data_IF_888610738007
#
_entry.id   IF_888610738007
#
_cell.length_a   1.000
_cell.length_b   1.000
_cell.length_c   1.000
_cell.angle_alpha   90.00
_cell.angle_beta   90.00
_cell.angle_gamma   90.00
#
_symmetry.space_group_name_H-M   'P 1'
#
loop_
_entity.id
_entity.type
_entity.pdbx_description
1 polymer ?
#
# COMPACT_ATOMS: atom_id res chain seq x y z
N UNK A 1 -10.96 -18.56 0.79
CA UNK A 1 -10.20 -19.75 0.15
C UNK A 1 -9.26 -20.39 0.23
N UNK A 2 -8.28 -19.10 1.12
CA UNK A 2 -7.37 -19.56 1.67
C UNK A 2 -7.58 -20.48 3.10
N UNK A 3 -8.45 -20.39 3.70
CA UNK A 3 -8.78 -20.96 4.74
C UNK A 3 -8.79 -22.56 4.59
N UNK A 4 -9.83 -22.71 3.37
CA UNK A 4 -9.88 -24.46 3.06
C UNK A 4 -8.45 -25.04 2.63
N UNK A 5 -7.59 -23.99 1.62
CA UNK A 5 -6.63 -24.71 1.11
C UNK A 5 -5.95 -25.01 2.42
N UNK A 6 -5.72 -24.15 3.30
CA UNK A 6 -4.73 -24.90 4.75
C UNK A 6 -5.58 -25.55 5.31
N UNK A 7 -6.59 -25.79 5.79
CA UNK A 7 -7.50 -26.94 6.41
C UNK A 7 -7.18 -27.98 5.36
N UNK A 8 -7.02 -28.59 4.25
CA UNK A 8 -7.14 -29.59 3.38
C UNK A 8 -5.37 -29.65 3.44
N UNK A 9 -4.85 -29.16 3.85
CA UNK A 9 -3.23 -29.67 3.77
C UNK A 9 -2.61 -30.68 4.60
N UNK A 10 -2.86 -30.44 6.01
CA UNK A 10 -2.41 -31.84 7.13
C UNK A 10 -2.44 -32.80 6.54
N UNK A 11 -3.82 -33.42 6.36
CA UNK A 11 -4.11 -34.54 5.61
C UNK A 11 -3.20 -35.63 4.25
N UNK A 12 -2.45 -34.43 3.42
CA UNK A 12 -2.16 -34.55 2.61
C UNK A 12 -0.63 -34.67 2.81
N UNK A 13 0.20 -33.99 3.93
CA UNK A 13 1.17 -34.26 4.09
C UNK A 13 1.86 -35.21 5.31
N UNK A 14 0.80 -35.73 5.83
CA UNK A 14 0.85 -36.96 7.06
C UNK A 14 1.59 -37.89 6.51
N UNK A 15 1.22 -38.58 5.43
CA UNK A 15 1.80 -39.85 4.99
C UNK A 15 3.66 -39.78 4.72
N UNK A 16 3.48 -38.57 3.97
CA UNK A 16 4.73 -38.42 3.52
C UNK A 16 5.74 -37.77 4.97
N UNK A 17 5.63 -36.77 5.99
CA UNK A 17 6.37 -35.83 7.20
C UNK A 17 5.62 -36.74 8.62
N UNK A 18 4.95 -37.61 8.44
CA UNK A 18 4.34 -38.16 10.16
C UNK A 18 4.18 -36.91 11.16
N UNK A 19 5.20 -36.51 11.81
CA UNK A 19 5.63 -35.69 12.43
C UNK A 19 5.60 -34.08 13.05
N UNK A 20 7.05 -33.99 11.37
CA UNK A 20 6.93 -32.95 11.02
C UNK A 20 6.05 -32.18 9.67
N UNK A 21 4.88 -33.08 9.78
CA UNK A 21 3.75 -32.11 8.92
C UNK A 21 3.22 -30.81 9.88
N UNK A 22 3.58 -30.75 11.05
CA UNK A 22 2.69 -29.87 12.23
C UNK A 22 3.66 -28.45 11.95
N UNK A 23 5.07 -28.55 12.03
CA UNK A 23 6.12 -27.23 11.79
C UNK A 23 5.59 -26.72 10.67
N UNK A 24 5.63 -27.59 9.73
CA UNK A 24 5.66 -27.73 8.73
C UNK A 24 4.45 -26.47 7.96
N UNK A 25 3.03 -27.16 8.26
CA UNK A 25 1.78 -26.76 8.18
C UNK A 25 1.90 -25.28 8.93
N UNK A 26 2.22 -25.11 10.07
CA UNK A 26 2.23 -23.99 10.41
C UNK A 26 2.85 -22.77 10.10
N UNK A 27 4.38 -23.16 9.06
CA UNK A 27 4.91 -22.18 8.70
C UNK A 27 4.11 -21.69 7.49
N UNK A 28 3.46 -22.37 6.76
CA UNK A 28 2.83 -22.74 5.44
C UNK A 28 1.66 -21.36 5.45
N UNK A 29 1.03 -21.58 6.49
CA UNK A 29 -0.05 -21.45 7.25
C UNK A 29 0.24 -19.68 7.56
N UNK A 30 1.32 -19.53 8.75
CA UNK A 30 1.70 -17.75 8.85
C UNK A 30 2.06 -17.35 7.45
N UNK A 31 3.08 -17.87 6.59
CA UNK A 31 3.34 -17.02 5.16
C UNK A 31 1.74 -16.65 4.17
N UNK A 32 0.88 -17.69 4.28
CA UNK A 32 -0.19 -17.91 3.33
C UNK A 32 -1.26 -16.76 3.71
N UNK A 33 -1.52 -16.81 5.24
CA UNK A 33 -2.30 -16.08 5.58
C UNK A 33 -1.44 -14.40 5.62
N UNK A 34 -0.29 -14.50 6.37
CA UNK A 34 0.76 -13.30 6.06
C UNK A 34 0.17 -12.23 4.59
N UNK A 35 0.44 -13.02 3.49
CA UNK A 35 0.28 -12.76 2.34
C UNK A 35 -1.05 -12.43 2.32
N UNK A 36 -2.00 -13.01 2.48
CA UNK A 36 -3.38 -12.44 2.44
C UNK A 36 -3.70 -11.71 3.40
N UNK A 37 -3.20 -11.38 4.22
CA UNK A 37 -3.48 -10.07 5.51
C UNK A 37 -2.68 -8.70 4.29
N UNK A 38 -1.69 -8.80 4.07
CA UNK A 38 -0.28 -7.86 3.36
C UNK A 38 -1.36 -7.22 1.83
N UNK A 39 -2.05 -8.44 1.09
CA UNK A 39 -3.14 -7.94 0.09
C UNK A 39 -4.34 -7.33 0.37
N UNK A 40 -4.75 -7.25 1.67
CA UNK A 40 -6.49 -7.00 1.66
C UNK A 40 -5.60 -5.36 2.60
N UNK A 41 -4.51 -4.83 3.06
CA UNK A 41 -3.96 -3.28 3.16
C UNK A 41 -3.61 -2.70 1.70
N UNK A 42 -3.07 -3.49 1.29
CA UNK A 42 -2.67 -2.86 -0.13
C UNK A 42 -3.75 -2.72 -1.50
N UNK A 43 -4.77 -2.86 -1.18
CA UNK A 43 -6.07 -3.34 -1.63
C UNK A 43 -6.59 -1.66 -2.11
N UNK A 44 -7.13 -0.97 -1.23
CA UNK A 44 -7.40 0.59 -0.91
C UNK A 44 -6.63 1.38 -0.65
N UNK A 45 -5.88 1.96 -0.93
CA UNK A 45 -4.29 2.35 -0.45
C UNK A 45 -4.76 3.93 -0.07
N UNK A 46 -6.33 3.81 -0.75
CA UNK A 46 -6.70 5.60 -0.56
C UNK A 46 -7.77 5.74 0.35
N UNK A 47 -7.91 4.86 0.76
CA UNK A 47 -9.22 4.91 2.31
C UNK A 47 -8.68 5.68 3.04
N UNK A 48 -9.30 5.37 4.42
CA UNK A 48 -8.88 5.73 5.73
C UNK A 48 -8.47 5.01 6.87
N UNK A 49 -8.03 3.78 6.46
CA UNK A 49 -7.41 2.95 7.51
C UNK A 49 -6.03 3.06 7.79
N UNK A 50 -5.55 2.62 8.80
CA UNK A 50 -4.10 3.47 9.79
C UNK A 50 -3.32 3.02 8.64
N UNK A 51 -2.78 2.12 7.76
CA UNK A 51 -1.78 2.41 7.04
C UNK A 51 -2.07 2.64 5.36
N UNK A 52 -3.42 3.43 5.46
CA UNK A 52 -3.67 4.11 3.93
C UNK A 52 -3.00 5.22 3.74
N UNK A 53 -2.91 6.22 2.46
CA UNK A 53 -1.59 7.35 2.24
C UNK A 53 -2.46 8.12 3.17
N UNK A 54 -2.42 9.37 3.77
CA UNK A 54 -3.13 10.78 3.85
C UNK A 54 -3.41 11.71 2.93
N UNK A 55 -4.08 11.44 2.11
CA UNK A 55 -3.83 12.02 0.73
C UNK A 55 -4.52 13.54 1.21
N UNK A 56 -5.53 13.67 1.99
CA UNK A 56 -6.09 14.74 2.20
C UNK A 56 -4.84 16.36 2.92
N UNK A 57 -3.81 15.39 3.37
CA UNK A 57 -2.49 16.12 3.47
C UNK A 57 -2.10 16.31 2.52
N UNK A 58 -1.18 15.75 1.80
CA UNK A 58 -1.27 16.02 0.68
C UNK A 58 -1.71 17.13 -0.43
N UNK A 59 -3.29 17.03 -0.99
CA UNK A 59 -3.78 17.74 -1.04
C UNK A 59 -4.02 19.27 -0.67
N UNK A 60 -3.95 19.54 0.54
CA UNK A 60 -3.75 20.34 1.50
C UNK A 60 -2.16 21.51 1.65
N UNK A 61 -1.58 20.45 0.99
CA UNK A 61 -0.01 21.14 1.26
C UNK A 61 0.21 21.54 -0.40
N UNK A 62 -0.18 20.49 -1.05
CA UNK A 62 -0.28 21.00 -3.15
C UNK A 62 -1.20 22.43 -2.80
N UNK A 63 -2.24 22.38 -2.30
CA UNK A 63 -2.81 24.05 -2.26
C UNK A 63 -2.20 25.03 -1.58
N UNK A 64 -1.50 25.02 -0.83
CA UNK A 64 -0.65 25.72 0.14
C UNK A 64 0.07 26.56 -0.54
N UNK A 65 1.10 25.38 -1.75
CA UNK A 65 2.34 26.07 -2.35
C UNK A 65 1.83 26.34 -4.08
N UNK A 66 0.76 26.12 -4.41
CA UNK A 66 0.08 26.48 -5.10
C UNK A 66 -0.42 28.38 -5.00
N UNK A 67 -1.15 28.35 -4.03
CA UNK A 67 -1.47 29.31 -3.38
C UNK A 67 -0.18 30.69 -3.15
N UNK A 68 0.73 29.72 -2.24
CA UNK A 68 2.15 30.94 -2.36
C UNK A 68 2.84 31.12 -3.68
N UNK A 69 2.69 30.05 -4.70
CA UNK A 69 3.09 30.62 -5.98
C UNK A 69 2.88 31.51 -6.76
N UNK A 70 1.38 31.63 -6.44
CA UNK A 70 0.41 33.32 -7.16
C UNK A 70 0.57 34.13 -6.36
N UNK A 71 0.98 34.24 -5.15
CA UNK A 71 1.33 35.43 -4.56
C UNK A 71 2.96 36.06 -4.34
N UNK A 72 3.63 34.91 -4.74
CA UNK A 72 5.12 35.88 -5.00
C UNK A 72 5.19 36.59 -6.37
N UNK A 73 4.30 35.86 -7.56
CA UNK A 73 4.50 36.38 -8.39
C UNK A 73 3.30 37.53 -8.86
N UNK A 74 3.60 38.47 -8.99
CA UNK A 74 2.86 39.44 -9.98
C UNK A 74 3.82 39.01 -11.15
N UNK A 75 2.24 38.29 -11.98
CA UNK A 75 3.08 37.98 -13.45
C UNK A 75 2.87 39.67 -14.10
N UNK A 76 3.61 40.13 -14.24
CA UNK A 76 3.56 41.62 -15.05
C UNK A 76 3.99 41.33 -16.29
N UNK A 77 2.84 41.10 -17.38
CA UNK A 77 2.66 41.00 -18.17
C UNK A 77 4.07 41.53 -19.20
N UNK A 78 4.44 42.52 -19.24
CA UNK A 78 5.68 43.31 -19.35
C UNK A 78 7.21 42.35 -19.42
N UNK A 79 7.20 41.46 -18.84
CA UNK A 79 8.86 41.01 -18.76
C UNK A 79 8.77 39.74 -18.96
N UNK A 80 7.51 39.34 -19.76
CA UNK A 80 6.90 38.01 -20.56
C UNK A 80 8.51 38.41 -21.67
N UNK A 81 8.63 39.56 -22.11
CA UNK A 81 9.56 39.56 -23.57
C UNK A 81 11.14 40.15 -23.11
N UNK A 82 11.38 39.91 -21.65
CA UNK A 82 13.19 40.25 -21.55
C UNK A 82 13.69 39.36 -21.02
N UNK A 83 12.99 37.79 -21.41
CA UNK A 83 14.17 36.59 -21.08
C UNK A 83 14.36 35.70 -22.30
N UNK A 84 14.37 36.14 -23.24
CA UNK A 84 14.34 35.57 -24.51
C UNK A 84 15.52 36.30 -25.27
N UNK A 85 16.70 37.21 -24.90
CA UNK A 85 17.99 37.57 -25.04
C UNK A 85 18.79 37.68 -24.14
#
# INVERSE_FOLDING_TARGET
>A
MITLYILALPPQLYEKLGWYTVPITAIATFTFFGVDAIGSEIENPFGYDINDLPVDDYCSNLRKEIESLFEERPLDPCQWNKKTE
#
